data_IF_194687202199
#
_entry.id   IF_194687202199
#
_cell.length_a   1.000
_cell.length_b   1.000
_cell.length_c   1.000
_cell.angle_alpha   90.00
_cell.angle_beta   90.00
_cell.angle_gamma   90.00
#
_symmetry.space_group_name_H-M   'P 1'
#
loop_
_entity.id
_entity.type
_entity.pdbx_description
1 polymer ?
#
# COMPACT_ATOMS: atom_id res chain seq x y z
N UNK A 1 -17.04 2.13 25.06
CA UNK A 1 -15.76 2.19 25.30
C UNK A 1 -15.14 0.83 24.84
N UNK A 2 -14.00 1.04 23.77
CA UNK A 2 -13.37 -0.72 23.32
C UNK A 2 -13.05 -1.24 24.32
N UNK A 3 -12.49 -1.03 25.99
CA UNK A 3 -12.34 -1.72 27.29
C UNK A 3 -13.78 -2.72 27.41
N UNK A 4 -14.48 -1.72 27.45
CA UNK A 4 -16.13 -2.88 27.45
C UNK A 4 -16.48 -3.98 26.76
N UNK A 5 -15.92 -3.56 24.97
CA UNK A 5 -16.31 -4.06 24.12
C UNK A 5 -15.49 -5.87 24.30
N UNK A 6 -14.07 -5.12 24.80
CA UNK A 6 -12.95 -6.54 25.62
C UNK A 6 -13.21 -7.60 26.61
N UNK A 7 -13.97 -6.77 27.44
CA UNK A 7 -14.06 -7.59 28.38
C UNK A 7 -15.09 -8.58 28.71
N UNK A 8 -16.70 -7.71 27.83
CA UNK A 8 -18.09 -8.41 27.64
C UNK A 8 -18.04 -9.41 26.54
N UNK A 9 -17.05 -9.79 25.28
CA UNK A 9 -17.00 -10.89 24.77
C UNK A 9 -15.79 -12.09 24.87
N UNK A 10 -15.31 -11.84 25.85
CA UNK A 10 -13.67 -13.15 26.10
C UNK A 10 -12.99 -12.70 24.59
N UNK A 11 -12.93 -11.72 23.98
CA UNK A 11 -12.11 -11.87 22.44
C UNK A 11 -10.46 -11.22 22.71
N UNK A 12 -9.92 -12.39 22.35
CA UNK A 12 -8.45 -12.25 21.95
C UNK A 12 -8.18 -10.63 21.11
N UNK A 13 -6.88 -9.76 21.34
CA UNK A 13 -6.94 -8.75 20.54
C UNK A 13 -7.10 -9.00 19.11
N UNK A 14 -6.66 -9.77 18.67
CA UNK A 14 -7.66 -9.94 17.04
C UNK A 14 -8.80 -9.58 16.99
N UNK A 15 -9.45 -10.65 18.07
CA UNK A 15 -11.14 -10.68 17.55
C UNK A 15 -11.62 -9.21 17.92
N UNK A 16 -10.63 -8.59 19.06
CA UNK A 16 -10.77 -7.37 19.34
C UNK A 16 -10.82 -6.44 18.48
N UNK A 17 -9.96 -6.16 17.88
CA UNK A 17 -9.60 -5.60 16.21
C UNK A 17 -10.84 -6.28 15.05
N UNK A 18 -11.22 -7.27 15.16
CA UNK A 18 -12.09 -7.62 13.74
C UNK A 18 -13.60 -6.60 14.98
N UNK A 19 -13.94 -6.74 15.63
CA UNK A 19 -14.73 -5.99 16.30
C UNK A 19 -15.36 -4.73 16.27
N UNK A 20 -13.87 -4.54 16.52
CA UNK A 20 -13.62 -2.95 16.44
C UNK A 20 -13.90 -2.35 14.62
N UNK A 21 -13.35 -3.07 13.77
CA UNK A 21 -13.83 -2.70 12.52
C UNK A 21 -15.16 -2.72 12.23
N UNK A 22 -15.16 -4.06 12.34
CA UNK A 22 -16.90 -4.32 12.67
C UNK A 22 -18.18 -3.24 12.60
N UNK A 23 -17.50 -2.75 13.99
CA UNK A 23 -18.08 -1.33 14.50
C UNK A 23 -18.32 -0.61 13.58
N UNK A 24 -17.11 -0.29 12.85
CA UNK A 24 -16.58 1.09 12.59
C UNK A 24 -17.56 1.20 10.91
N UNK A 25 -18.08 0.12 10.58
CA UNK A 25 -18.94 0.19 9.45
C UNK A 25 -20.24 0.92 9.92
N UNK A 26 -20.81 0.75 11.25
CA UNK A 26 -22.04 0.89 11.79
C UNK A 26 -21.75 2.94 11.68
N UNK A 27 -20.84 3.10 11.79
CA UNK A 27 -20.78 4.57 12.14
C UNK A 27 -20.22 5.37 10.71
N UNK A 28 -20.44 4.56 9.79
CA UNK A 28 -19.47 4.91 8.44
C UNK A 28 -20.05 5.93 7.61
N UNK A 29 -21.44 6.37 8.00
CA UNK A 29 -22.09 7.36 7.67
C UNK A 29 -21.68 8.92 8.28
N UNK A 30 -22.02 8.81 9.54
CA UNK A 30 -20.92 9.34 10.53
C UNK A 30 -19.94 10.18 10.25
N UNK A 31 -19.11 9.08 10.09
CA UNK A 31 -17.73 9.54 9.71
C UNK A 31 -17.48 10.18 8.47
N UNK A 32 -18.08 9.63 7.17
CA UNK A 32 -18.25 10.05 5.89
C UNK A 32 -18.28 11.84 6.01
N UNK A 33 -19.43 12.00 6.82
CA UNK A 33 -20.01 13.48 6.94
C UNK A 33 -19.41 14.61 7.53
N UNK A 34 -18.87 13.80 8.33
CA UNK A 34 -17.57 14.39 9.46
C UNK A 34 -16.39 14.93 8.62
N UNK A 35 -15.83 14.11 7.95
CA UNK A 35 -15.04 14.12 7.05
C UNK A 35 -14.99 14.94 6.06
N UNK A 36 -16.07 14.84 5.52
CA UNK A 36 -16.62 16.07 4.30
C UNK A 36 -17.15 17.50 4.62
N UNK A 37 -17.09 17.98 6.27
CA UNK A 37 -17.24 18.94 6.47
C UNK A 37 -16.29 19.78 6.69
N UNK A 38 -15.02 18.82 7.05
CA UNK A 38 -13.67 19.81 7.53
C UNK A 38 -13.21 20.41 6.31
N UNK A 39 -13.77 19.84 4.97
CA UNK A 39 -12.96 20.65 3.99
C UNK A 39 -11.53 20.57 3.60
N UNK A 40 -10.92 19.96 4.28
CA UNK A 40 -9.40 19.36 4.31
C UNK A 40 -8.72 19.16 2.77
N UNK A 41 -7.64 19.41 2.51
CA UNK A 41 -7.10 18.98 1.19
C UNK A 41 -7.09 18.39 0.46
N UNK A 42 -6.17 17.39 2.26
CA UNK A 42 -5.92 15.88 2.40
C UNK A 42 -6.61 15.33 3.46
N UNK A 43 -6.76 13.91 3.40
CA UNK A 43 -7.18 12.90 4.14
C UNK A 43 -5.98 11.78 4.19
N UNK A 44 -5.68 11.57 5.71
CA UNK A 44 -4.49 10.92 6.07
C UNK A 44 -5.35 9.62 6.76
N UNK A 45 -4.80 8.78 6.83
CA UNK A 45 -6.40 7.60 7.42
C UNK A 45 -4.80 6.25 7.35
N UNK A 46 -4.68 6.34 8.80
CA UNK A 46 -3.74 5.01 9.65
C UNK A 46 -5.03 4.42 9.71
N UNK A 47 -4.57 2.77 9.03
CA UNK A 47 -5.42 1.60 8.95
C UNK A 47 -4.83 0.57 9.99
N UNK A 48 -5.41 0.03 10.23
CA UNK A 48 -5.01 -1.27 11.69
C UNK A 48 -3.97 -1.93 11.18
N UNK A 49 -3.02 -1.84 12.29
CA UNK A 49 -1.23 -2.31 11.88
C UNK A 49 -1.24 -3.80 11.48
N UNK A 50 -3.02 -4.87 11.69
CA UNK A 50 -2.39 -5.86 10.99
C UNK A 50 -3.41 -5.89 9.67
N UNK A 51 -2.23 -5.94 8.39
CA UNK A 51 -2.62 -5.96 7.05
C UNK A 51 -3.78 -6.83 6.88
N UNK A 52 -3.51 -8.11 7.14
CA UNK A 52 -4.88 -9.05 6.81
C UNK A 52 -6.04 -8.80 7.31
N UNK A 53 -6.14 -8.06 8.31
CA UNK A 53 -7.73 -7.75 8.59
C UNK A 53 -7.95 -6.42 8.21
N UNK A 54 -7.46 -5.59 7.47
CA UNK A 54 -7.67 -4.68 6.83
C UNK A 54 -7.46 -4.69 5.07
N UNK A 55 -6.68 -5.26 4.72
CA UNK A 55 -7.02 -5.20 2.66
C UNK A 55 -7.48 -6.53 2.44
N UNK A 56 -7.84 -8.09 3.25
CA UNK A 56 -8.41 -8.82 3.18
C UNK A 56 -9.78 -9.41 3.55
N UNK A 57 -9.95 -8.57 4.68
CA UNK A 57 -11.10 -8.58 4.81
C UNK A 57 -12.32 -7.83 4.39
N UNK A 58 -13.49 -7.93 3.78
CA UNK A 58 -14.93 -7.18 3.43
C UNK A 58 -14.73 -5.44 4.04
N UNK A 59 -14.78 -5.32 5.16
CA UNK A 59 -14.78 -4.25 5.86
C UNK A 59 -13.46 -3.16 5.42
N UNK A 60 -12.40 -3.44 5.06
CA UNK A 60 -11.19 -2.62 4.64
C UNK A 60 -11.96 -1.96 3.49
N UNK A 61 -11.75 -2.96 2.39
CA UNK A 61 -12.21 -2.61 1.24
C UNK A 61 -13.37 -1.59 0.99
N UNK A 62 -14.38 -1.95 1.74
CA UNK A 62 -15.44 -1.57 1.84
C UNK A 62 -15.57 0.52 2.47
N UNK A 63 -14.63 0.45 3.48
CA UNK A 63 -14.04 1.49 4.07
C UNK A 63 -13.76 2.32 3.26
N UNK A 64 -12.48 1.89 2.44
CA UNK A 64 -11.43 2.44 1.43
C UNK A 64 -12.82 3.22 -0.02
N UNK A 65 -13.68 2.49 -0.08
CA UNK A 65 -14.56 2.84 -0.87
C UNK A 65 -15.55 3.78 -0.81
N UNK A 66 -16.26 3.54 0.59
CA UNK A 66 -16.96 4.83 1.06
C UNK A 66 -16.34 5.91 1.61
N UNK A 67 -15.08 5.94 1.94
CA UNK A 67 -15.19 7.07 3.08
C UNK A 67 -14.97 8.10 2.12
N UNK A 68 -14.34 8.51 1.08
CA UNK A 68 -14.09 9.67 -0.07
C UNK A 68 -13.78 9.25 -1.57
N UNK A 69 -15.21 10.08 -2.11
CA UNK A 69 -14.42 10.31 -3.45
C UNK A 69 -12.96 10.21 -4.11
N UNK A 70 -12.95 9.52 -5.37
CA UNK A 70 -11.42 9.81 -6.16
C UNK A 70 -11.07 11.32 -6.16
N UNK A 71 -9.82 11.20 -6.01
CA UNK A 71 -8.64 10.39 -5.91
C UNK A 71 -8.48 9.86 -4.50
N UNK A 72 -7.92 8.43 -4.43
CA UNK A 72 -7.15 7.69 -3.64
C UNK A 72 -6.09 6.65 -3.90
N UNK A 73 -4.85 6.99 -2.69
CA UNK A 73 -4.17 6.20 -3.41
C UNK A 73 -3.89 5.45 -1.58
N UNK A 74 -3.01 4.06 -1.99
CA UNK A 74 -2.49 3.34 -0.75
C UNK A 74 -0.98 3.56 -0.60
N UNK A 75 0.06 3.98 0.67
CA UNK A 75 1.21 3.86 0.50
C UNK A 75 1.54 2.47 1.21
N UNK A 76 2.17 1.76 0.64
CA UNK A 76 2.25 0.47 1.30
C UNK A 76 3.72 0.52 1.37
N UNK A 77 4.10 0.22 3.12
CA UNK A 77 5.56 0.67 3.65
C UNK A 77 6.27 -0.72 3.49
N UNK A 78 7.52 -0.74 3.07
CA UNK A 78 8.39 -1.80 2.97
C UNK A 78 9.21 -1.75 4.10
N UNK A 79 9.19 -3.09 5.17
CA UNK A 79 10.19 -3.19 5.68
C UNK A 79 11.95 -2.83 5.26
N UNK A 80 12.70 -2.33 5.90
CA UNK A 80 13.97 -2.20 5.22
C UNK A 80 15.10 -3.20 5.58
N UNK A 81 14.53 -4.22 6.73
CA UNK A 81 15.27 -5.28 6.79
C UNK A 81 14.99 -6.52 5.71
N UNK A 82 13.72 -6.71 5.72
CA UNK A 82 13.33 -7.72 4.69
C UNK A 82 13.70 -7.14 3.17
N UNK A 83 13.73 -6.11 3.07
CA UNK A 83 14.01 -5.73 1.35
C UNK A 83 15.54 -5.79 1.18
N UNK A 84 16.53 -5.94 1.94
CA UNK A 84 17.65 -6.43 1.60
C UNK A 84 17.94 -7.39 0.87
N UNK A 85 17.12 -8.57 0.94
CA UNK A 85 17.02 -9.85 0.72
C UNK A 85 16.29 -9.83 -0.90
N UNK A 86 16.45 -10.73 -1.91
CA UNK A 86 16.33 -10.52 -3.28
C UNK A 86 14.88 -11.80 -2.77
N UNK A 87 14.21 -12.28 -2.14
CA UNK A 87 13.42 -13.04 -1.88
C UNK A 87 12.47 -12.49 -1.16
N UNK A 88 13.02 -11.45 -0.12
CA UNK A 88 12.06 -10.71 0.71
C UNK A 88 11.34 -9.27 0.01
N UNK A 89 12.37 -8.89 -0.84
CA UNK A 89 11.98 -7.94 -1.68
C UNK A 89 10.81 -8.71 -2.81
N UNK A 90 10.94 -8.96 -3.70
CA UNK A 90 9.68 -10.05 -4.50
C UNK A 90 8.30 -10.71 -3.61
N UNK A 91 8.43 -11.10 -2.35
CA UNK A 91 7.69 -11.45 -1.68
C UNK A 91 6.72 -9.78 -1.08
N UNK A 92 7.55 -8.79 -0.66
CA UNK A 92 7.06 -7.62 -0.40
C UNK A 92 6.42 -6.54 -1.73
N UNK A 93 6.81 -7.23 -3.04
CA UNK A 93 6.38 -6.36 -4.30
C UNK A 93 5.16 -7.13 -4.40
N UNK A 94 5.28 -8.36 -4.40
CA UNK A 94 3.53 -9.30 -4.56
C UNK A 94 3.01 -9.09 -3.49
N UNK A 95 3.15 -8.77 -2.36
CA UNK A 95 2.40 -8.32 -1.29
C UNK A 95 1.51 -6.97 -1.49
N UNK A 96 2.62 -5.72 -1.94
CA UNK A 96 2.05 -4.51 -2.20
C UNK A 96 1.23 -4.45 -3.95
N UNK A 97 1.10 -5.30 -4.64
CA UNK A 97 0.53 -5.19 -5.73
C UNK A 97 -0.70 -6.23 -5.13
N UNK A 98 -0.79 -7.33 -4.52
CA UNK A 98 -2.53 -8.21 -3.97
C UNK A 98 -2.87 -7.03 -3.19
N UNK A 99 -2.48 -5.96 -2.17
CA UNK A 99 -2.91 -5.09 -1.62
C UNK A 99 -3.48 -3.94 -2.67
N UNK A 100 -3.36 -3.73 -3.49
CA UNK A 100 -3.35 -2.35 -4.89
C UNK A 100 -4.93 -3.20 -5.21
N UNK A 101 -4.55 -4.61 -6.07
CA UNK A 101 -5.89 -5.06 -6.50
C UNK A 101 -6.69 -5.55 -5.48
N UNK A 102 -6.76 -5.64 -4.05
CA UNK A 102 -7.67 -5.66 -2.72
C UNK A 102 -8.64 -4.74 -2.60
N UNK A 103 -7.80 -3.57 -2.68
CA UNK A 103 -8.45 -2.12 -2.26
C UNK A 103 -8.85 -1.24 -3.72
N UNK A 104 -8.48 -1.72 -4.78
CA UNK A 104 -9.01 -1.26 -6.06
C UNK A 104 -8.03 0.08 -5.87
N UNK A 105 -6.81 0.28 -5.49
CA UNK A 105 -6.13 1.76 -5.72
C UNK A 105 -5.07 1.82 -5.38
N UNK A 106 -4.14 3.08 -6.48
CA UNK A 106 -2.93 3.00 -6.73
C UNK A 106 -1.76 2.93 -5.65
N UNK A 107 -0.99 2.11 -5.61
CA UNK A 107 -0.02 2.16 -3.73
C UNK A 107 0.96 2.99 -4.62
N UNK A 108 1.84 3.70 -3.65
CA UNK A 108 3.24 3.97 -3.68
C UNK A 108 4.03 3.33 -2.62
N UNK A 109 4.85 2.29 -3.29
CA UNK A 109 5.41 1.66 -2.07
C UNK A 109 6.46 3.01 -1.82
N UNK A 110 7.09 2.66 0.09
CA UNK A 110 8.02 3.08 0.52
C UNK A 110 8.85 2.23 1.35
N UNK A 111 9.97 2.67 1.50
CA UNK A 111 10.91 2.05 2.42
C UNK A 111 10.66 3.06 3.52
N UNK A 112 10.26 2.86 4.67
CA UNK A 112 9.70 3.77 5.88
C UNK A 112 10.92 4.57 6.88
N UNK A 113 11.48 3.27 6.86
CA UNK A 113 12.83 3.54 7.46
C UNK A 113 14.25 3.67 7.23
N UNK A 114 14.38 4.51 6.08
CA UNK A 114 15.55 4.65 5.44
C UNK A 114 16.74 5.03 6.03
N UNK A 115 16.69 5.72 7.45
CA UNK A 115 17.72 6.15 8.21
C UNK A 115 18.49 4.89 8.77
N UNK A 116 17.64 3.80 8.89
CA UNK A 116 18.68 2.32 9.06
C UNK A 116 19.01 1.60 7.85
N UNK A 117 19.27 2.38 7.27
CA UNK A 117 19.82 1.25 5.70
C UNK A 117 21.43 2.21 5.72
N UNK A 118 22.70 1.57 5.47
CA UNK A 118 23.29 1.88 4.90
C UNK A 118 23.72 2.47 3.84
N UNK A 119 24.24 3.57 3.05
CA UNK A 119 24.08 4.02 1.60
C UNK A 119 24.29 3.03 0.12
N UNK A 120 25.14 2.34 0.49
CA UNK A 120 25.53 1.37 -0.42
C UNK A 120 24.56 -0.03 -0.62
N UNK A 121 23.76 0.02 0.35
CA UNK A 121 22.62 -0.82 0.26
C UNK A 121 21.59 -0.58 -0.14
N UNK A 122 21.17 0.81 0.27
CA UNK A 122 20.00 1.79 -0.25
C UNK A 122 19.95 1.83 -2.16
N UNK A 123 21.43 1.77 -2.34
CA UNK A 123 21.71 2.02 -3.71
C UNK A 123 21.54 0.17 -4.52
N UNK A 124 22.18 -0.50 -3.98
CA UNK A 124 21.89 -1.59 -4.38
C UNK A 124 20.12 -2.62 -4.18
N UNK A 125 19.21 -1.69 -3.04
CA UNK A 125 17.61 -2.15 -3.75
C UNK A 125 17.40 -1.20 -4.15
N UNK A 126 17.31 -0.24 -4.43
CA UNK A 126 17.08 0.63 -5.42
C UNK A 126 17.44 0.87 -7.22
N UNK A 127 18.37 0.20 -7.19
CA UNK A 127 19.10 -0.94 -8.45
C UNK A 127 18.37 -1.82 -9.13
N UNK A 128 17.90 -2.72 -8.32
CA UNK A 128 16.55 -4.02 -8.60
C UNK A 128 15.47 -3.04 -9.70
N UNK A 129 14.75 -1.82 -9.26
CA UNK A 129 14.08 -1.06 -10.07
C UNK A 129 14.50 -0.48 -11.23
N UNK A 130 15.59 0.35 -11.67
CA UNK A 130 16.20 1.02 -12.25
C UNK A 130 16.61 -0.18 -13.36
N UNK A 131 17.17 -1.27 -13.31
CA UNK A 131 17.52 -2.55 -13.83
C UNK A 131 17.77 -3.89 -13.40
N UNK A 132 16.17 -4.09 -13.82
CA UNK A 132 15.96 -5.34 -13.15
C UNK A 132 16.17 -6.49 -13.91
N UNK A 133 17.07 -6.57 -14.81
CA UNK A 133 17.34 -7.70 -15.82
C UNK A 133 18.58 -7.93 -15.18
N UNK A 134 19.42 -7.00 -14.61
CA UNK A 134 20.74 -7.88 -13.84
C UNK A 134 20.27 -8.42 -12.92
N UNK A 135 19.37 -7.94 -12.10
CA UNK A 135 18.61 -8.95 -10.60
C UNK A 135 17.86 -10.03 -10.90
N UNK A 136 17.12 -9.89 -12.06
CA UNK A 136 16.67 -11.19 -12.80
C UNK A 136 17.31 -11.95 -12.91
N UNK A 137 18.62 -11.82 -13.95
CA UNK A 137 19.49 -12.99 -14.49
C UNK A 137 20.42 -13.83 -13.07
N UNK A 138 20.83 -13.07 -12.47
CA UNK A 138 21.55 -13.15 -11.10
C UNK A 138 20.61 -13.96 -10.28
N UNK A 139 19.61 -14.08 -9.93
CA UNK A 139 18.55 -15.16 -9.60
C UNK A 139 18.67 -16.15 -10.15
N UNK A 140 18.12 -15.82 -11.50
CA UNK A 140 17.86 -17.45 -12.44
C UNK A 140 18.86 -17.94 -12.71
N UNK A 141 20.43 -17.68 -12.32
CA UNK A 141 21.32 -18.26 -12.41
C UNK A 141 21.78 -18.86 -11.19
N UNK A 142 21.42 -18.73 -10.21
CA UNK A 142 21.50 -19.12 -9.15
C UNK A 142 20.27 -20.72 -8.36
N UNK A 143 20.93 -21.94 -8.38
CA UNK A 143 20.31 -22.92 -8.58
C UNK A 143 19.08 -22.82 -7.09
N UNK A 144 17.91 -23.30 -7.69
CA UNK A 144 16.59 -23.02 -6.40
C UNK A 144 15.20 -22.97 -6.26
N UNK A 145 14.69 -23.19 -6.24
CA UNK A 145 13.06 -23.31 -7.05
C UNK A 145 12.69 -21.52 -6.17
N UNK A 146 13.10 -20.93 -5.36
CA UNK A 146 12.88 -20.09 -4.80
C UNK A 146 13.57 -19.15 -5.12
N UNK A 147 14.31 -18.98 -5.55
CA UNK A 147 15.36 -18.20 -6.26
C UNK A 147 14.62 -17.70 -8.01
N UNK A 148 14.21 -18.89 -8.49
CA UNK A 148 13.19 -19.03 -9.96
C UNK A 148 11.66 -18.13 -9.51
N UNK A 149 11.38 -18.39 -8.18
CA UNK A 149 10.25 -17.72 -7.91
C UNK A 149 10.31 -16.16 -7.67
N UNK A 150 11.13 -15.77 -6.88
CA UNK A 150 11.90 -14.67 -6.75
C UNK A 150 11.66 -13.73 -8.14
N UNK A 151 12.92 -14.36 -8.98
CA UNK A 151 13.11 -13.72 -10.28
C UNK A 151 11.55 -13.47 -11.08
N UNK A 152 11.06 -14.51 -11.01
CA UNK A 152 9.27 -14.45 -11.85
C UNK A 152 8.56 -13.62 -11.24
N UNK A 153 8.74 -13.75 -9.74
CA UNK A 153 7.78 -12.46 -8.87
C UNK A 153 7.89 -11.10 -9.39
N UNK A 154 9.87 -10.42 -9.46
CA UNK A 154 10.13 -9.44 -9.93
C UNK A 154 9.88 -8.62 -10.77
N UNK A 155 9.96 -9.55 -11.87
CA UNK A 155 9.97 -9.26 -13.18
C UNK A 155 7.98 -8.83 -13.41
N UNK A 156 7.37 -9.84 -13.28
CA UNK A 156 5.90 -9.82 -13.28
C UNK A 156 5.18 -8.88 -12.45
N UNK A 157 5.40 -8.36 -11.23
CA UNK A 157 5.23 -7.56 -10.79
C UNK A 157 5.73 -5.77 -10.45
N UNK A 158 7.14 -5.41 -11.42
CA UNK A 158 7.54 -4.32 -12.01
C UNK A 158 7.18 -4.59 -13.52
N UNK A 159 7.02 -5.56 -14.55
CA UNK A 159 6.23 -5.11 -15.58
C UNK A 159 4.62 -5.12 -15.61
N UNK A 160 3.76 -5.54 -14.77
CA UNK A 160 2.24 -5.32 -15.20
C UNK A 160 2.01 -5.04 -13.73
N UNK A 161 2.08 -4.41 -12.84
CA UNK A 161 1.62 -3.75 -11.90
C UNK A 161 2.06 -1.67 -11.58
N UNK A 162 3.04 -1.80 -12.79
CA UNK A 162 3.50 -0.08 -12.57
C UNK A 162 4.11 0.68 -11.66
N UNK A 163 4.68 -0.86 -10.75
CA UNK A 163 5.17 -0.21 -9.42
C UNK A 163 6.23 0.93 -9.57
N UNK A 164 5.96 1.56 -9.01
CA UNK A 164 7.11 3.17 -8.64
C UNK A 164 8.26 2.45 -8.03
N UNK A 165 9.54 3.04 -7.97
CA UNK A 165 10.47 3.17 -7.41
C UNK A 165 10.25 3.16 -5.81
N UNK A 166 10.46 2.32 -4.95
CA UNK A 166 10.32 2.47 -3.64
C UNK A 166 11.07 3.96 -3.25
N UNK A 167 9.78 4.92 -3.06
CA UNK A 167 10.69 6.18 -2.04
C UNK A 167 11.30 5.62 -0.83
N UNK A 168 12.82 6.08 -0.88
CA UNK A 168 13.49 6.10 0.87
C UNK A 168 12.97 7.24 1.45
N UNK A 169 12.19 7.21 2.62
CA UNK A 169 11.73 7.76 3.88
C UNK A 169 12.04 7.37 4.93
N UNK A 170 12.11 8.48 5.70
CA UNK A 170 12.09 8.52 7.43
C UNK A 170 11.19 9.71 8.28
N UNK A 171 10.38 8.73 9.02
CA UNK A 171 9.72 9.57 9.80
C UNK A 171 10.59 10.04 10.53
N UNK A 172 11.87 9.63 11.14
CA UNK A 172 12.99 10.33 12.23
C UNK A 172 13.13 11.44 11.57
N UNK A 173 14.10 11.41 10.68
CA UNK A 173 14.83 12.88 10.40
C UNK A 173 14.06 13.30 8.93
N UNK A 174 12.71 12.99 8.99
CA UNK A 174 11.60 14.08 7.83
C UNK A 174 12.81 13.51 6.27
N UNK A 175 13.77 12.87 5.72
CA UNK A 175 14.22 12.39 4.06
C UNK A 175 13.18 11.84 3.60
N UNK A 176 12.89 11.96 2.64
CA UNK A 176 11.76 11.49 1.61
C UNK A 176 10.79 11.91 1.66
N UNK A 177 10.49 12.64 2.84
CA UNK A 177 8.62 12.58 2.45
C UNK A 177 8.35 13.97 1.51
N UNK A 178 9.15 14.59 1.18
CA UNK A 178 8.87 15.60 0.02
C UNK A 178 8.78 14.55 -1.10
N UNK A 179 9.84 14.05 -1.62
CA UNK A 179 9.20 13.04 -2.29
C UNK A 179 8.03 12.35 -2.56
N UNK A 180 7.62 12.21 -1.42
CA UNK A 180 6.99 11.09 -1.14
C UNK A 180 5.69 12.02 -1.23
N UNK A 181 5.75 13.57 -1.35
CA UNK A 181 4.58 14.20 -1.31
C UNK A 181 4.47 14.19 -2.60
N UNK A 182 5.55 15.06 -3.42
CA UNK A 182 5.56 14.99 -4.81
C UNK A 182 4.86 13.88 -5.98
N UNK A 183 5.56 12.71 -5.51
CA UNK A 183 4.71 11.41 -6.29
C UNK A 183 3.41 10.99 -5.85
N UNK A 184 2.91 10.96 -4.53
CA UNK A 184 1.55 11.34 -4.36
C UNK A 184 0.54 12.33 -5.30
N UNK A 185 1.15 13.50 -5.57
CA UNK A 185 0.74 14.81 -6.55
C UNK A 185 0.79 14.26 -7.65
N UNK A 186 1.49 13.65 -8.11
CA UNK A 186 1.76 13.52 -10.07
C UNK A 186 0.44 12.11 -9.65
N UNK A 187 0.06 11.29 -9.20
CA UNK A 187 -0.39 10.48 -8.68
C UNK A 187 -2.12 11.17 -9.03
N UNK A 188 -2.23 12.07 -8.07
CA UNK A 188 -3.50 13.08 -8.16
C UNK A 188 -4.26 13.76 -9.15
N UNK A 189 -3.25 14.33 -10.05
CA UNK A 189 -3.05 15.31 -11.01
C UNK A 189 -2.86 14.37 -12.15
N UNK A 190 -2.09 13.53 -12.45
CA UNK A 190 -2.84 12.18 -13.26
C UNK A 190 -3.74 11.68 -13.77
N UNK A 191 -3.98 11.49 -12.46
CA UNK A 191 -5.64 10.72 -12.81
C UNK A 191 -6.91 11.06 -13.21
N UNK A 192 -6.88 11.80 -13.63
CA UNK A 192 -8.10 12.90 -14.59
C UNK A 192 -7.49 12.27 -15.81
N UNK A 193 -7.10 11.53 -16.59
CA UNK A 193 -6.55 11.08 -17.58
C UNK A 193 -7.46 10.11 -18.13
N UNK A 194 -7.85 9.02 -17.39
CA UNK A 194 -7.99 7.68 -17.41
C UNK A 194 -9.71 7.33 -17.34
N UNK A 195 -10.64 8.53 -17.01
CA UNK A 195 -11.78 8.35 -16.94
C UNK A 195 -12.74 8.89 -18.39
N UNK A 196 -12.09 8.24 -19.52
CA UNK A 196 -12.53 8.16 -20.87
C UNK A 196 -13.15 7.12 -21.12
N UNK A 197 -14.45 6.79 -21.09
CA UNK A 197 -16.02 6.14 -21.43
C UNK A 197 -17.07 5.58 -20.89
N UNK A 198 -17.74 6.36 -19.96
CA UNK A 198 -19.39 5.91 -19.94
C UNK A 198 -20.04 6.86 -20.98
N UNK A 199 -20.18 6.70 -22.10
CA UNK A 199 -20.82 7.71 -22.76
C UNK A 199 -22.30 7.51 -22.82
N UNK A 200 -22.86 8.15 -21.63
CA UNK A 200 -24.72 8.30 -21.45
C UNK A 200 -25.28 8.06 -22.81
N UNK A 201 -25.94 7.21 -23.08
CA UNK A 201 -26.72 7.17 -24.65
C UNK A 201 -27.93 7.49 -23.37
N UNK A 202 -27.97 8.80 -24.03
CA UNK A 202 -29.67 9.36 -23.72
C UNK A 202 -30.75 8.63 -24.95
N UNK A 203 -31.70 8.21 -23.95
CA UNK A 203 -33.01 7.95 -24.18
C UNK A 203 -33.44 8.85 -25.35
N UNK A 204 -33.76 7.66 -26.74
CA UNK A 204 -35.11 7.99 -27.51
C UNK A 204 -35.58 6.82 -27.83
#
# INVERSE_FOLDING_TARGET
SITKLLQEDALGPNGAIIAAMDLVVTFLGEIIKEVNEIQADYLLVDTPGQLELFAFREVGPLLVDKLVKTPKLSVFLFDPVITQEQSGLASLLLLSASVSLRLGTPVVNVLSKADLIEEGRLEKILSVFEEPEGVIAELSSKKGLMNALASRLIENTLELANLSVPIPVSALDKRGVADLHAEIQRIFLGGESEDVGVSEQEES
#
